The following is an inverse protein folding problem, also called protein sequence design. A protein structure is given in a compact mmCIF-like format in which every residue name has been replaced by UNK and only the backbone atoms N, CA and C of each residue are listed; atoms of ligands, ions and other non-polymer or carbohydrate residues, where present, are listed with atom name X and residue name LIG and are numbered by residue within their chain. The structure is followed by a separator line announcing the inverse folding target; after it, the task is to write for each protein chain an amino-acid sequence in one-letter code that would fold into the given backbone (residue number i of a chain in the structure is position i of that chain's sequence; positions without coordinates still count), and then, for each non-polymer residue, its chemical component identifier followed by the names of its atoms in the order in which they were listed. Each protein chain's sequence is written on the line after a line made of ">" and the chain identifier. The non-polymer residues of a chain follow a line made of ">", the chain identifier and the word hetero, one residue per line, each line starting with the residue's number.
data_IF_897716939475
#
_entry.id   IF_897716939475
#
_cell.length_a   1.000
_cell.length_b   1.000
_cell.length_c   1.000
_cell.angle_alpha   90.00
_cell.angle_beta   90.00
_cell.angle_gamma   90.00
#
_symmetry.space_group_name_H-M   'P 1'
#
loop_
_entity.id
_entity.type
_entity.pdbx_description
1 polymer ?
#
# COMPACT_ATOMS: atom_id res chain seq x y z
N UNK A 1 24.54 13.35 -37.21
CA UNK A 1 25.86 13.41 -36.94
C UNK A 1 25.79 14.32 -35.40
N UNK A 2 26.30 13.79 -34.06
CA UNK A 2 26.99 12.19 -34.30
C UNK A 2 26.49 11.48 -32.93
N UNK A 3 26.47 10.26 -32.71
CA UNK A 3 26.73 9.54 -31.26
C UNK A 3 28.01 9.77 -30.51
N UNK A 4 28.05 9.87 -29.46
CA UNK A 4 29.26 9.31 -28.25
C UNK A 4 28.04 8.49 -26.93
N UNK A 5 28.72 7.45 -27.07
CA UNK A 5 27.95 6.68 -25.73
C UNK A 5 29.69 6.65 -25.07
N UNK A 6 29.16 6.92 -23.65
CA UNK A 6 30.78 6.59 -23.07
C UNK A 6 29.76 5.43 -21.46
N UNK A 7 29.82 4.29 -21.30
CA UNK A 7 30.20 3.90 -20.04
C UNK A 7 31.09 3.88 -19.19
N UNK A 8 30.87 4.32 -18.16
CA UNK A 8 31.85 4.29 -17.09
C UNK A 8 31.43 3.69 -16.17
N UNK A 9 31.32 2.30 -15.47
CA UNK A 9 31.37 1.41 -14.23
C UNK A 9 31.93 2.09 -13.28
N UNK A 10 31.62 2.51 -12.29
CA UNK A 10 31.83 2.16 -11.15
C UNK A 10 30.93 1.54 -9.90
N UNK A 11 31.50 0.36 -10.07
CA UNK A 11 30.46 -0.64 -8.84
C UNK A 11 31.64 -0.24 -7.43
N UNK A 12 30.79 0.50 -6.76
CA UNK A 12 31.34 0.76 -5.19
C UNK A 12 30.73 -0.52 -5.08
N UNK A 13 31.03 -1.83 -4.26
CA UNK A 13 30.70 -2.62 -3.16
C UNK A 13 30.64 -2.28 -2.19
N UNK A 14 30.40 -0.89 -1.99
CA UNK A 14 29.73 -0.72 -0.75
C UNK A 14 29.30 -1.98 0.03
N UNK A 15 29.74 -2.40 1.12
CA UNK A 15 29.48 -3.65 2.61
C UNK A 15 29.21 -2.35 2.93
N UNK A 16 28.03 -1.36 3.27
CA UNK A 16 27.41 -0.73 4.14
C UNK A 16 27.14 -1.25 5.60
N UNK A 17 27.54 -1.20 6.62
CA UNK A 17 26.84 -1.64 7.99
C UNK A 17 25.82 -0.99 7.79
N UNK A 18 24.98 -1.80 7.77
CA UNK A 18 23.19 -0.99 7.62
C UNK A 18 23.24 -0.30 8.42
N UNK A 19 23.61 1.12 8.54
CA UNK A 19 23.20 2.37 9.35
C UNK A 19 21.69 3.05 8.83
N UNK A 20 20.70 2.28 9.38
CA UNK A 20 19.26 2.56 9.56
C UNK A 20 18.61 3.78 9.77
N UNK A 21 18.48 5.12 9.12
CA UNK A 21 17.59 6.10 9.57
C UNK A 21 16.08 6.29 10.02
N UNK A 22 16.12 6.35 11.24
CA UNK A 22 14.71 6.61 12.20
C UNK A 22 14.58 8.07 11.93
N UNK A 23 12.89 7.78 11.52
CA UNK A 23 12.44 9.39 11.50
C UNK A 23 11.33 8.88 12.96
N UNK A 24 11.38 9.75 13.97
CA UNK A 24 10.58 9.80 15.17
C UNK A 24 8.86 10.41 13.89
N UNK A 25 7.73 9.87 14.60
CA UNK A 25 6.69 9.42 14.27
C UNK A 25 6.33 11.19 14.55
N UNK A 26 6.54 11.82 15.19
CA UNK A 26 5.92 13.33 15.14
C UNK A 26 6.97 14.26 14.39
N UNK A 27 7.97 14.13 13.84
CA UNK A 27 8.82 14.80 12.82
C UNK A 27 8.00 14.08 11.22
N UNK A 28 7.58 13.41 10.93
CA UNK A 28 7.29 12.41 10.53
C UNK A 28 6.18 13.24 9.87
N UNK A 29 4.98 13.46 10.93
CA UNK A 29 3.89 13.84 10.88
C UNK A 29 3.95 15.54 10.14
N UNK A 30 4.94 16.04 11.40
CA UNK A 30 5.22 17.72 10.85
C UNK A 30 5.56 17.78 9.70
N UNK A 31 6.61 16.80 8.93
CA UNK A 31 7.07 17.06 7.53
C UNK A 31 5.57 17.04 6.71
N UNK A 32 4.83 16.38 6.35
CA UNK A 32 4.09 15.69 5.95
C UNK A 32 2.79 17.27 6.05
N UNK A 33 2.37 17.53 6.72
CA UNK A 33 1.29 18.80 7.23
C UNK A 33 2.10 19.59 6.56
N UNK A 34 3.37 20.63 6.94
CA UNK A 34 4.65 21.41 6.49
C UNK A 34 4.11 21.29 5.21
N UNK A 35 4.34 20.14 3.82
CA UNK A 35 4.53 20.02 2.70
C UNK A 35 2.97 20.66 2.45
N UNK A 36 2.20 19.76 2.54
CA UNK A 36 0.44 19.91 2.38
C UNK A 36 -0.10 21.65 2.49
N UNK A 37 0.51 22.54 3.23
CA UNK A 37 0.53 23.59 3.65
C UNK A 37 1.01 24.79 2.82
N UNK A 38 2.42 24.19 2.63
CA UNK A 38 3.59 25.11 1.47
C UNK A 38 2.31 24.90 0.10
N UNK A 39 1.97 24.15 0.04
CA UNK A 39 0.78 24.11 -1.39
C UNK A 39 -0.68 24.54 -1.43
N UNK A 40 -0.72 25.25 -0.34
CA UNK A 40 -1.93 25.71 -0.04
C UNK A 40 -3.29 25.13 0.41
N UNK A 41 -3.22 23.70 0.98
CA UNK A 41 -4.30 23.06 2.20
C UNK A 41 -4.19 23.72 3.14
N UNK A 42 -5.75 23.48 3.67
CA UNK A 42 -6.00 24.17 5.04
C UNK A 42 -5.33 23.34 6.15
N UNK A 43 -4.79 23.63 7.05
CA UNK A 43 -4.32 22.87 8.40
C UNK A 43 -5.76 21.65 8.45
N UNK A 44 -6.73 21.56 8.41
CA UNK A 44 -7.58 20.35 9.46
C UNK A 44 -7.66 18.93 7.84
N UNK A 45 -7.43 19.79 6.23
CA UNK A 45 -7.00 18.65 5.44
C UNK A 45 -5.97 17.85 4.89
N UNK A 46 -4.53 19.11 5.69
CA UNK A 46 -3.28 18.81 5.69
C UNK A 46 -2.75 17.91 7.09
N UNK A 47 -3.22 17.72 7.69
CA UNK A 47 -3.60 16.75 8.99
C UNK A 47 -4.02 15.57 8.49
N UNK A 48 -5.36 15.25 8.24
CA UNK A 48 -6.04 14.01 8.24
C UNK A 48 -5.57 13.61 7.36
N UNK A 49 -5.00 14.02 5.89
CA UNK A 49 -3.72 13.55 4.73
C UNK A 49 -2.91 13.16 5.45
N UNK A 50 -1.87 13.56 6.09
CA UNK A 50 -0.44 13.44 6.69
C UNK A 50 -0.96 12.18 7.69
N UNK A 51 -2.18 12.17 8.63
CA UNK A 51 -2.04 10.62 9.19
C UNK A 51 -2.89 9.56 9.33
N UNK A 52 -3.69 9.56 7.61
CA UNK A 52 -3.90 8.71 6.93
C UNK A 52 -2.38 8.40 6.19
N UNK A 53 -1.34 8.94 5.45
CA UNK A 53 0.12 8.55 5.21
C UNK A 53 0.80 7.97 6.34
N UNK A 54 0.81 8.63 7.65
CA UNK A 54 1.67 8.10 8.43
C UNK A 54 1.22 7.12 8.75
N UNK A 55 -0.12 6.89 9.10
CA UNK A 55 0.01 5.35 9.85
C UNK A 55 -0.26 4.08 8.61
N UNK A 56 -0.50 4.29 7.08
CA UNK A 56 0.06 3.18 6.55
C UNK A 56 1.45 3.16 6.73
N UNK A 57 2.47 3.59 6.80
CA UNK A 57 3.88 3.82 7.12
C UNK A 57 4.14 2.94 8.39
N UNK A 58 3.21 3.45 9.47
CA UNK A 58 3.61 3.10 10.80
C UNK A 58 2.44 1.12 10.86
N UNK A 59 2.29 0.93 10.11
CA UNK A 59 1.59 -0.03 9.74
C UNK A 59 2.52 -1.30 8.36
N UNK A 60 3.68 -0.86 7.85
CA UNK A 60 4.17 -0.91 6.95
C UNK A 60 4.01 -1.28 5.69
N UNK A 61 2.89 -0.67 5.34
CA UNK A 61 2.46 -0.08 3.90
C UNK A 61 3.14 0.49 3.08
N UNK A 62 4.24 0.49 3.13
CA UNK A 62 5.40 1.42 2.69
C UNK A 62 4.63 2.32 1.30
N UNK A 63 4.08 1.43 0.29
CA UNK A 63 3.75 2.01 -0.83
C UNK A 63 2.82 3.07 -0.63
N UNK A 64 1.63 3.23 0.39
CA UNK A 64 0.61 3.70 -0.22
C UNK A 64 0.91 5.16 1.43
N UNK A 65 2.16 4.91 2.29
CA UNK A 65 2.42 5.92 3.26
C UNK A 65 3.58 7.32 2.55
N UNK A 66 4.32 8.23 3.27
CA UNK A 66 5.03 9.18 2.76
C UNK A 66 5.06 9.40 1.37
N UNK A 67 5.40 8.06 0.58
CA UNK A 67 5.77 8.15 -0.82
C UNK A 67 4.92 8.38 -1.83
N UNK A 68 3.41 8.61 -0.98
CA UNK A 68 2.23 9.40 -2.12
C UNK A 68 2.15 11.09 -1.78
N UNK A 69 3.12 11.59 -0.62
CA UNK A 69 3.15 12.90 -0.82
C UNK A 69 3.01 13.64 -2.15
N UNK A 70 1.44 14.37 -2.12
CA UNK A 70 1.44 14.91 -3.53
C UNK A 70 0.41 14.13 -4.27
N UNK A 71 0.01 13.29 -3.87
CA UNK A 71 -1.14 13.06 -4.84
C UNK A 71 -2.77 12.68 -4.46
N UNK A 72 -3.57 12.64 -5.35
CA UNK A 72 -4.94 12.14 -5.18
C UNK A 72 -5.05 10.73 -4.62
N UNK A 73 -3.96 10.25 -3.99
CA UNK A 73 -4.71 9.11 -3.44
C UNK A 73 -4.52 8.87 -2.15
N UNK A 74 -6.12 8.25 -1.79
CA UNK A 74 -6.57 8.37 -0.38
C UNK A 74 -5.58 6.90 0.33
N UNK A 75 -4.21 6.28 0.26
CA UNK A 75 -4.12 5.87 1.30
C UNK A 75 -3.93 4.48 1.13
N UNK A 76 -3.72 4.00 2.56
CA UNK A 76 -3.78 2.47 2.50
C UNK A 76 -5.75 2.33 3.11
N UNK A 77 -6.22 1.29 2.02
CA UNK A 77 -7.83 1.06 1.94
C UNK A 77 -7.98 1.07 3.65
N UNK A 78 -7.46 -0.11 4.29
CA UNK A 78 -7.83 -0.73 5.84
C UNK A 78 -7.93 0.67 6.80
N UNK A 79 -7.25 1.44 6.61
CA UNK A 79 -7.50 2.97 6.84
C UNK A 79 -9.37 3.44 7.77
N UNK A 80 -9.76 3.24 6.34
CA UNK A 80 -11.17 3.33 6.70
C UNK A 80 -12.04 2.57 7.43
N UNK A 81 -11.51 1.31 7.29
CA UNK A 81 -11.93 0.37 7.96
C UNK A 81 -11.97 0.21 9.52
N UNK A 82 -10.79 0.63 10.05
CA UNK A 82 -9.75 1.10 11.07
C UNK A 82 -10.66 1.81 12.00
N UNK A 83 -11.09 3.01 11.33
CA UNK A 83 -11.68 4.33 11.65
C UNK A 83 -13.30 3.68 11.98
N UNK A 84 -13.72 2.90 11.13
CA UNK A 84 -15.32 2.27 12.01
C UNK A 84 -14.81 1.10 13.14
N UNK A 85 -13.91 0.61 13.08
CA UNK A 85 -13.65 0.12 14.27
C UNK A 85 -13.58 0.15 15.38
N UNK A 86 -12.27 1.49 15.48
CA UNK A 86 -12.57 2.96 16.04
C UNK A 86 -14.37 3.40 17.05
N UNK A 87 -14.86 2.96 16.41
CA UNK A 87 -16.39 3.94 17.00
C UNK A 87 -16.96 2.35 17.17
N UNK A 88 -16.76 1.01 17.38
CA UNK A 88 -17.17 -0.02 17.37
C UNK A 88 -18.26 -0.58 16.48
N UNK A 89 -17.62 -0.38 14.80
CA UNK A 89 -18.75 -0.77 13.75
C UNK A 89 -17.60 -1.43 13.05
N UNK A 90 -18.17 -2.50 12.12
CA UNK A 90 -17.43 -3.32 11.16
C UNK A 90 -17.49 -2.13 9.97
N UNK A 91 -16.26 -2.29 9.55
CA UNK A 91 -15.84 -1.25 8.28
C UNK A 91 -15.56 -2.02 6.77
N UNK A 92 -15.80 -1.53 6.16
CA UNK A 92 -15.29 -1.61 4.48
C UNK A 92 -15.35 -0.09 3.59
N UNK A 93 -14.34 -0.61 3.05
CA UNK A 93 -13.62 0.49 2.21
C UNK A 93 -13.11 0.27 0.84
N UNK A 94 -13.09 0.81 -0.28
CA UNK A 94 -12.47 0.85 -1.58
C UNK A 94 -12.44 2.00 -2.51
N UNK A 95 -11.79 1.81 -3.56
CA UNK A 95 -11.42 2.64 -4.60
C UNK A 95 -11.30 2.12 -5.40
N UNK A 96 -10.99 2.64 -6.78
CA UNK A 96 -10.46 2.35 -7.99
C UNK A 96 -9.12 3.73 -8.39
N UNK A 97 -8.46 2.71 -9.42
CA UNK A 97 -7.50 3.46 -9.47
C UNK A 97 -7.25 3.62 -11.40
N UNK A 98 -6.25 3.95 -11.69
CA UNK A 98 -5.92 4.14 -13.11
C UNK A 98 -5.60 2.71 -13.87
N UNK A 99 -6.00 2.55 -14.74
CA UNK A 99 -5.32 1.00 -15.69
C UNK A 99 -4.38 0.55 -15.49
N UNK A 100 -4.15 -0.72 -14.91
CA UNK A 100 -3.10 -1.47 -14.14
C UNK A 100 -3.19 -2.95 -14.48
N UNK A 101 -4.17 -3.41 -14.23
CA UNK A 101 -4.57 -4.76 -14.36
C UNK A 101 -5.47 -5.25 -15.74
N UNK A 102 -4.87 -6.06 -15.88
CA UNK A 102 -4.98 -7.31 -17.11
C UNK A 102 -6.08 -8.27 -16.76
N UNK A 103 -7.29 -7.72 -17.59
CA UNK A 103 -8.33 -8.76 -16.98
C UNK A 103 -7.95 -10.16 -17.69
N UNK A 104 -8.68 -11.28 -17.18
CA UNK A 104 -7.77 -12.69 -17.41
C UNK A 104 -8.45 -12.80 -19.28
N UNK A 105 -7.37 -13.74 -19.49
CA UNK A 105 -7.48 -13.77 -21.44
C UNK A 105 -7.24 -12.37 -22.01
N UNK A 106 -6.98 -11.63 -21.18
CA UNK A 106 -6.86 -10.18 -22.28
C UNK A 106 -5.25 -9.72 -22.37
N UNK A 107 -4.45 -8.83 -23.03
CA UNK A 107 -3.67 -8.20 -23.56
C UNK A 107 -3.42 -6.76 -22.91
N UNK A 108 -4.05 -6.14 -22.33
CA UNK A 108 -4.04 -5.05 -22.04
C UNK A 108 -4.85 -5.10 -20.74
N UNK A 109 -4.38 -3.56 -20.03
CA UNK A 109 -5.06 -3.58 -18.57
C UNK A 109 -6.05 -2.53 -19.02
N UNK A 110 -7.77 -2.53 -18.13
CA UNK A 110 -8.56 -2.35 -18.29
C UNK A 110 -9.16 -1.65 -16.41
N UNK A 111 -8.47 -2.34 -15.74
CA UNK A 111 -8.65 -1.55 -14.62
C UNK A 111 -7.63 -1.88 -13.27
N UNK A 112 -7.69 -0.99 -12.36
CA UNK A 112 -6.78 -0.55 -11.79
C UNK A 112 -6.22 -1.75 -10.60
N UNK A 113 -5.27 -1.21 -9.65
CA UNK A 113 -5.11 -2.26 -8.57
C UNK A 113 -6.08 -2.53 -7.37
N UNK A 114 -7.38 -1.68 -7.53
CA UNK A 114 -8.55 -1.98 -6.96
C UNK A 114 -8.78 -2.46 -5.71
N UNK A 115 -8.14 -1.76 -4.65
CA UNK A 115 -8.39 -2.11 -3.27
C UNK A 115 -9.12 -2.13 -2.38
N UNK A 116 -9.34 -3.01 -1.65
CA UNK A 116 -10.23 -2.96 -0.57
C UNK A 116 -9.67 -2.97 0.99
N UNK A 117 -10.40 -2.59 1.69
CA UNK A 117 -10.18 -2.58 3.17
C UNK A 117 -11.56 -3.50 4.06
N UNK A 118 -11.39 -4.12 4.64
CA UNK A 118 -12.29 -4.70 5.25
C UNK A 118 -11.81 -5.08 7.35
N UNK A 119 -13.09 -4.65 8.06
CA UNK A 119 -12.32 -4.53 9.24
C UNK A 119 -13.38 -4.81 9.94
N UNK A 120 -13.68 -6.67 11.07
CA UNK A 120 -14.48 -6.20 12.18
C UNK A 120 -13.57 -5.98 13.26
N UNK A 121 -14.92 -5.81 14.53
CA UNK A 121 -13.96 -5.34 16.12
C UNK A 121 -14.23 -6.53 16.57
N UNK A 122 -12.78 -6.93 17.47
CA UNK A 122 -13.18 -8.06 18.36
C UNK A 122 -12.73 -7.61 19.72
N UNK A 123 -13.02 -8.94 21.22
CA UNK A 123 -12.86 -8.70 22.27
C UNK A 123 -11.13 -7.95 22.27
N UNK A 124 -11.05 -7.00 23.57
CA UNK A 124 -9.75 -6.52 23.97
C UNK A 124 -8.95 -5.32 23.57
N UNK A 125 -9.65 -4.84 22.68
CA UNK A 125 -8.93 -4.04 21.28
C UNK A 125 -7.93 -4.67 20.15
N UNK A 126 -8.43 -5.88 19.97
CA UNK A 126 -8.07 -7.30 19.08
C UNK A 126 -9.08 -6.62 17.54
N UNK A 127 -8.67 -7.24 16.54
CA UNK A 127 -9.74 -6.75 15.41
C UNK A 127 -8.72 -7.64 13.85
N UNK A 128 -9.91 -8.44 13.23
CA UNK A 128 -9.75 -8.53 11.90
C UNK A 128 -8.91 -7.55 11.00
N UNK A 129 -8.56 -7.22 9.97
CA UNK A 129 -8.27 -5.95 9.35
C UNK A 129 -7.25 -6.78 7.73
N UNK A 130 -8.61 -6.94 7.09
CA UNK A 130 -7.75 -7.54 5.36
C UNK A 130 -7.85 -5.76 5.06
N UNK A 131 -6.48 -5.75 4.42
CA UNK A 131 -6.23 -4.59 3.40
C UNK A 131 -5.05 -5.25 2.70
N UNK A 132 -5.99 -5.14 1.08
CA UNK A 132 -5.48 -5.67 -0.07
C UNK A 132 -5.43 -5.22 -1.58
N UNK A 133 -4.95 -5.06 -2.34
CA UNK A 133 -5.10 -4.73 -4.06
C UNK A 133 -5.44 -5.88 -4.44
N UNK A 134 -6.63 -5.99 -5.42
CA UNK A 134 -7.21 -7.20 -6.52
C UNK A 134 -6.00 -7.79 -7.73
N UNK A 135 -5.03 -6.84 -7.71
CA UNK A 135 -3.92 -7.68 -8.37
C UNK A 135 -2.71 -8.97 -6.94
N UNK A 136 -1.95 -9.18 -7.52
CA UNK A 136 -0.86 -10.27 -7.02
C UNK A 136 -0.53 -9.44 -6.12
N UNK A 137 0.09 -8.07 -6.88
CA UNK A 137 1.58 -7.21 -6.29
C UNK A 137 1.12 -5.48 -6.62
N UNK A 138 1.33 -5.06 -6.16
CA UNK A 138 1.33 -3.56 -6.02
C UNK A 138 1.95 -3.04 -7.28
N UNK A 139 2.40 -1.82 -7.83
CA UNK A 139 3.23 -1.72 -8.64
C UNK A 139 4.50 -0.78 -7.93
N UNK A 140 4.32 -0.62 -6.82
CA UNK A 140 5.37 -0.08 -5.88
C UNK A 140 6.07 -1.86 -5.39
N UNK A 141 5.85 -2.42 -5.56
CA UNK A 141 6.49 -3.86 -5.25
C UNK A 141 7.52 -4.01 -6.49
N UNK A 142 7.54 -3.66 -7.73
CA UNK A 142 7.73 -3.87 -8.88
C UNK A 142 9.11 -2.68 -8.77
N UNK A 143 8.99 -1.87 -9.04
CA UNK A 143 9.56 -0.69 -8.28
C UNK A 143 10.92 -0.71 -7.24
N UNK A 144 10.50 -1.00 -6.26
CA UNK A 144 11.50 -1.68 -5.05
C UNK A 144 12.42 -3.06 -5.99
N UNK A 145 11.54 -3.85 -6.60
CA UNK A 145 12.30 -4.80 -7.01
C UNK A 145 13.70 -4.10 -7.81
N UNK A 146 12.81 -3.36 -8.87
CA UNK A 146 13.74 -2.51 -10.43
C UNK A 146 14.96 -1.56 -9.44
N UNK A 147 14.49 -0.76 -7.84
CA UNK A 147 15.56 -0.62 -7.39
C UNK A 147 16.43 -0.83 -6.79
N UNK A 148 16.04 -2.46 -6.86
CA UNK A 148 17.57 -3.14 -5.96
C UNK A 148 18.10 -4.39 -7.09
N UNK A 149 17.73 -3.89 -8.49
CA UNK A 149 17.91 -4.62 -9.86
C UNK A 149 18.18 -6.00 -9.75
N UNK A 150 17.00 -6.26 -8.82
CA UNK A 150 16.43 -7.60 -8.95
C UNK A 150 14.88 -8.16 -9.98
N UNK A 151 14.69 -9.51 -9.66
CA UNK A 151 13.76 -9.82 -10.67
C UNK A 151 12.31 -9.83 -10.12
N UNK A 152 11.32 -9.93 -10.45
CA UNK A 152 9.81 -9.84 -9.92
C UNK A 152 9.68 -11.46 -10.08
N UNK A 153 9.13 -11.89 -8.78
CA UNK A 153 8.47 -12.88 -8.91
C UNK A 153 7.47 -13.43 -10.51
N UNK A 154 7.34 -14.72 -10.87
CA UNK A 154 6.27 -15.22 -11.75
C UNK A 154 5.01 -14.66 -11.29
N UNK A 155 4.09 -14.17 -12.43
CA UNK A 155 2.27 -13.97 -12.15
C UNK A 155 2.23 -12.56 -11.35
N UNK A 156 3.37 -12.11 -11.30
CA UNK A 156 3.25 -10.19 -11.01
C UNK A 156 2.72 -10.06 -11.67
N UNK A 157 3.18 -10.04 -13.17
CA UNK A 157 3.09 -8.67 -14.38
C UNK A 157 3.49 -9.56 -15.49
N UNK A 158 2.74 -9.17 -16.76
CA UNK A 158 2.84 -9.82 -18.13
C UNK A 158 3.36 -8.84 -18.86
N UNK A 159 4.36 -9.12 -20.36
CA UNK A 159 4.35 -8.61 -21.40
C UNK A 159 3.37 -8.28 -22.30
N UNK A 160 3.32 -7.25 -22.85
CA UNK A 160 3.11 -6.97 -24.39
C UNK A 160 2.07 -8.01 -24.55
N UNK A 161 3.46 -8.76 -24.83
CA UNK A 161 2.63 -10.57 -25.64
C UNK A 161 1.56 -11.26 -24.47
N UNK A 162 1.45 -10.71 -23.67
CA UNK A 162 0.49 -11.27 -22.54
C UNK A 162 1.35 -12.40 -21.82
N UNK A 163 2.69 -12.69 -21.89
CA UNK A 163 3.22 -13.36 -21.24
C UNK A 163 3.81 -13.38 -19.73
N UNK A 164 4.01 -14.39 -19.01
CA UNK A 164 4.66 -13.73 -18.12
C UNK A 164 5.49 -13.02 -17.85
N UNK A 165 5.86 -12.21 -16.82
CA UNK A 165 7.26 -11.13 -16.91
C UNK A 165 8.38 -10.99 -15.62
N UNK A 166 9.28 -11.29 -15.93
CA UNK A 166 10.35 -11.32 -14.33
C UNK A 166 11.16 -10.40 -14.51
N UNK A 167 11.55 -9.91 -15.46
CA UNK A 167 12.29 -8.16 -15.44
C UNK A 167 11.93 -6.85 -14.82
N UNK A 168 12.15 -6.38 -13.85
CA UNK A 168 11.50 -5.94 -13.65
C UNK A 168 11.56 -4.35 -13.89
N UNK A 169 12.27 -3.77 -14.86
CA UNK A 169 12.45 -2.80 -15.47
C UNK A 169 11.48 -2.51 -16.75
N UNK A 170 11.11 -3.95 -17.34
CA UNK A 170 10.12 -4.31 -18.49
C UNK A 170 8.73 -4.37 -17.75
N UNK A 171 8.75 -4.82 -16.99
CA UNK A 171 7.61 -5.00 -16.08
C UNK A 171 6.81 -3.53 -15.72
N UNK A 172 7.89 -2.89 -15.00
CA UNK A 172 7.24 -1.48 -14.69
C UNK A 172 7.23 -0.14 -15.59
N UNK A 173 7.92 -0.38 -17.12
CA UNK A 173 7.08 0.36 -18.05
C UNK A 173 6.11 0.04 -18.62
N UNK A 174 6.04 -1.34 -18.97
CA UNK A 174 4.52 -1.97 -19.35
C UNK A 174 3.00 -2.25 -18.64
N UNK A 175 3.55 -1.62 -17.02
CA UNK A 175 2.46 -1.90 -16.05
C UNK A 175 1.06 -2.84 -16.08
N UNK A 176 1.89 -3.90 -16.68
CA UNK A 176 0.76 -5.11 -17.33
C UNK A 176 0.24 -6.18 -15.59
N UNK A 177 -0.42 -5.18 -14.83
CA UNK A 177 -0.38 -6.67 -13.60
C UNK A 177 -1.65 -7.65 -13.24
N UNK A 178 -1.10 -8.49 -12.80
CA UNK A 178 -2.06 -10.17 -12.66
C UNK A 178 -2.94 -9.49 -11.83
N UNK A 179 -3.97 -9.97 -12.22
CA UNK A 179 -5.25 -9.92 -11.15
C UNK A 179 -4.98 -10.86 -9.97
N UNK A 180 -5.12 -10.89 -8.42
CA UNK A 180 -5.33 -11.93 -7.74
C UNK A 180 -5.42 -13.19 -7.92
N UNK A 181 -4.89 -14.24 -8.10
CA UNK A 181 -4.91 -15.69 -8.37
C UNK A 181 -4.06 -16.12 -10.06
N UNK A 182 -3.53 -14.89 -10.15
CA UNK A 182 -2.33 -15.08 -10.79
C UNK A 182 -3.57 -15.43 -12.35
N UNK A 183 -2.59 -15.91 -12.76
CA UNK A 183 -2.94 -16.90 -14.13
C UNK A 183 -4.36 -17.65 -14.00
N UNK A 184 -5.04 -18.34 -15.41
CA UNK A 184 -6.62 -18.89 -15.60
C UNK A 184 -6.78 -20.10 -14.32
N UNK A 185 -5.45 -20.69 -14.74
CA UNK A 185 -5.02 -22.42 -14.09
C UNK A 185 -5.16 -21.71 -12.39
N UNK A 186 -4.66 -21.25 -11.79
CA UNK A 186 -4.66 -20.44 -10.58
C UNK A 186 -5.65 -20.04 -10.55
N UNK A 187 -7.22 -19.37 -11.11
CA UNK A 187 -8.01 -18.78 -10.78
C UNK A 187 -7.68 -17.30 -10.68
N UNK A 188 -6.85 -16.60 -11.13
CA UNK A 188 -7.26 -15.13 -11.40
C UNK A 188 -8.24 -14.48 -11.96
N UNK A 189 -9.02 -15.37 -12.73
CA UNK A 189 -10.99 -14.40 -12.96
C UNK A 189 -11.13 -14.10 -11.54
N UNK A 190 -10.97 -14.77 -10.25
CA UNK A 190 -11.58 -14.25 -9.15
C UNK A 190 -11.20 -12.88 -8.82
N UNK A 191 -9.47 -12.79 -8.70
CA UNK A 191 -9.09 -11.13 -8.55
C UNK A 191 -9.77 -10.09 -9.33
N UNK A 192 -9.74 -10.58 -10.60
CA UNK A 192 -10.60 -9.76 -11.46
C UNK A 192 -12.02 -9.50 -11.02
N UNK A 193 -12.83 -10.29 -10.63
CA UNK A 193 -14.17 -10.13 -10.57
C UNK A 193 -13.90 -9.46 -9.49
N UNK A 194 -13.17 -9.54 -8.32
CA UNK A 194 -13.54 -8.71 -7.13
C UNK A 194 -12.44 -7.36 -7.32
N UNK A 195 -11.74 -6.89 -8.62
CA UNK A 195 -11.76 -5.53 -9.04
C UNK A 195 -13.22 -5.17 -9.77
N UNK A 196 -13.83 -5.66 -10.27
CA UNK A 196 -15.05 -5.30 -11.32
C UNK A 196 -15.97 -4.53 -9.75
N UNK A 197 -15.79 -5.63 -8.88
CA UNK A 197 -17.01 -5.15 -7.79
C UNK A 197 -16.49 -4.08 -6.92
N UNK A 198 -15.29 -3.46 -7.15
CA UNK A 198 -14.77 -2.25 -6.20
C UNK A 198 -14.86 -1.45 -7.72
N UNK A 199 -14.76 -1.53 -8.73
CA UNK A 199 -15.15 -0.26 -9.75
C UNK A 199 -16.63 -0.11 -9.64
N UNK A 200 -17.45 -1.37 -9.50
CA UNK A 200 -18.59 -1.20 -9.52
C UNK A 200 -19.10 0.06 -7.96
N UNK A 201 -18.72 -0.60 -7.15
CA UNK A 201 -18.59 0.17 -5.77
C UNK A 201 -18.70 1.76 -5.55
N UNK A 202 -17.16 1.79 -6.18
CA UNK A 202 -16.38 2.77 -6.12
C UNK A 202 -16.27 3.69 -7.29
N UNK A 203 -16.59 3.34 -8.84
CA UNK A 203 -17.01 4.35 -9.80
C UNK A 203 -18.38 4.53 -10.08
N UNK A 204 -19.07 3.25 -10.74
CA UNK A 204 -19.84 3.26 -11.17
C UNK A 204 -21.73 3.92 -9.91
N UNK A 205 -21.53 3.44 -8.87
CA UNK A 205 -22.56 3.55 -8.16
C UNK A 205 -21.68 5.24 -7.21
N UNK A 206 -20.95 5.89 -7.29
CA UNK A 206 -20.59 6.79 -7.00
C UNK A 206 -20.93 8.09 -7.95
N UNK A 207 -20.59 7.99 -9.55
CA UNK A 207 -21.08 8.71 -10.43
C UNK A 207 -19.57 8.75 -11.11
N UNK A 208 -18.32 8.11 -9.95
CA UNK A 208 -16.85 9.02 -10.74
C UNK A 208 -16.44 8.14 -11.84
N UNK A 209 -15.13 8.28 -12.57
CA UNK A 209 -15.11 7.67 -13.21
C UNK A 209 -14.92 5.83 -13.17
N UNK A 210 -14.92 5.15 -14.09
CA UNK A 210 -14.59 3.50 -13.93
C UNK A 210 -13.27 2.98 -15.17
N UNK A 211 -12.64 2.04 -14.99
CA UNK A 211 -12.14 1.26 -15.79
C UNK A 211 -11.29 2.01 -16.58
N UNK A 212 -11.59 2.03 -17.94
CA UNK A 212 -10.69 2.63 -18.85
C UNK A 212 -10.79 4.39 -18.86
N UNK A 213 -11.77 4.74 -18.30
CA UNK A 213 -12.38 6.06 -17.36
C UNK A 213 -11.44 6.98 -17.12
N UNK A 214 -10.78 6.17 -16.39
CA UNK A 214 -10.56 6.81 -15.07
C UNK A 214 -8.66 6.81 -15.54
N UNK A 215 -8.48 8.12 -15.53
CA UNK A 215 -7.20 8.89 -16.21
C UNK A 215 -5.92 8.44 -15.40
N UNK A 216 -4.90 8.73 -16.22
CA UNK A 216 -4.27 8.32 -15.58
C UNK A 216 -3.41 8.60 -14.60
N UNK A 217 -2.36 8.44 -13.68
CA UNK A 217 -1.67 9.27 -12.96
C UNK A 217 -1.40 10.32 -12.75
N UNK A 218 -1.56 11.54 -12.34
CA UNK A 218 -0.86 12.68 -12.48
C UNK A 218 -1.61 13.66 -13.06
N UNK A 219 -3.43 13.01 -13.54
CA UNK A 219 -4.38 13.75 -14.23
C UNK A 219 -4.96 14.63 -13.08
N UNK A 220 -5.74 14.96 -13.79
CA UNK A 220 -7.49 15.46 -12.46
C UNK A 220 -7.69 13.97 -12.38
N UNK A 221 -8.08 13.55 -11.64
CA UNK A 221 -8.49 11.97 -11.49
C UNK A 221 -9.66 12.46 -10.57
N UNK A 222 -11.13 11.62 -11.35
CA UNK A 222 -12.33 11.71 -10.55
C UNK A 222 -12.25 10.43 -10.27
N UNK A 223 -11.28 10.03 -9.11
CA UNK A 223 -11.52 8.76 -8.62
C UNK A 223 -12.41 8.46 -7.82
N UNK A 224 -13.08 7.00 -8.03
CA UNK A 224 -14.27 7.05 -6.95
C UNK A 224 -13.81 6.16 -5.78
N UNK A 225 -14.20 6.34 -4.37
CA UNK A 225 -14.19 6.06 -3.63
C UNK A 225 -15.64 5.06 -2.62
N UNK A 226 -16.11 4.03 -2.14
CA UNK A 226 -16.71 3.80 -0.93
C UNK A 226 -16.41 3.37 0.31
N UNK A 227 -17.17 3.67 1.23
CA UNK A 227 -17.09 3.32 2.41
C UNK A 227 -18.55 2.94 2.67
N UNK A 228 -18.42 1.81 3.75
CA UNK A 228 -19.54 1.04 4.45
C UNK A 228 -19.07 0.95 5.70
N UNK A 229 -20.67 1.59 6.40
CA UNK A 229 -20.08 1.06 8.26
C UNK A 229 -21.20 0.26 8.61
N UNK A 230 -21.07 -1.10 9.44
CA UNK A 230 -22.11 -1.96 9.33
C UNK A 230 -22.07 -1.98 11.58
N UNK A 231 -23.25 -1.33 11.63
CA UNK A 231 -23.38 -1.55 13.17
C UNK A 231 -23.69 -3.25 13.54
N UNK A 232 -22.49 -3.71 13.81
CA UNK A 232 -22.47 -5.10 14.20
C UNK A 232 -23.91 -4.99 15.55
N UNK A 233 -24.20 -4.33 16.44
CA UNK A 233 -25.27 -4.65 17.04
C UNK A 233 -26.84 -4.89 16.67
N UNK A 234 -27.02 -4.68 15.45
CA UNK A 234 -28.56 -4.85 14.94
C UNK A 234 -28.46 -5.94 14.73
N UNK A 235 -27.35 -6.94 14.29
CA UNK A 235 -27.28 -8.32 14.20
C UNK A 235 -27.43 -9.48 15.21
N UNK A 236 -26.58 -10.68 15.38
CA UNK A 236 -26.44 -11.70 16.20
C UNK A 236 -25.32 -10.83 17.05
N UNK A 237 -26.04 -10.88 18.54
CA UNK A 237 -25.61 -10.69 20.11
C UNK A 237 -24.11 -11.63 20.00
N UNK A 238 -23.08 -10.29 21.11
CA UNK A 238 -21.62 -10.98 20.96
C UNK A 238 -20.46 -11.35 19.24
N UNK A 239 -20.77 -10.66 18.63
CA UNK A 239 -20.11 -10.51 17.14
C UNK A 239 -18.66 -10.83 17.77
N UNK A 240 -18.05 -9.24 18.84
CA UNK A 240 -16.65 -9.76 19.24
C UNK A 240 -16.13 -10.89 19.78
N UNK A 241 -16.90 -11.31 20.53
CA UNK A 241 -16.70 -12.60 21.04
C UNK A 241 -16.17 -13.58 19.75
N UNK A 242 -17.65 -13.92 19.18
CA UNK A 242 -17.15 -15.06 18.40
C UNK A 242 -16.16 -14.83 17.38
N UNK A 243 -15.65 -13.36 16.74
CA UNK A 243 -14.60 -12.73 16.43
C UNK A 243 -13.19 -13.02 16.83
N UNK A 244 -13.49 -12.84 17.80
CA UNK A 244 -11.94 -13.39 19.00
C UNK A 244 -11.81 -14.89 18.80
N UNK A 245 -12.83 -15.48 19.07
CA UNK A 245 -13.19 -16.85 18.67
C UNK A 245 -12.09 -17.76 17.73
N UNK A 246 -13.03 -16.72 16.34
CA UNK A 246 -12.04 -17.84 15.25
C UNK A 246 -10.83 -16.93 14.71
N UNK A 247 -10.54 -15.96 15.34
CA UNK A 247 -9.05 -15.47 14.61
C UNK A 247 -8.22 -16.41 15.97
N UNK A 248 -8.43 -16.71 17.31
CA UNK A 248 -7.86 -17.96 18.17
C UNK A 248 -7.87 -18.90 17.37
N UNK A 249 -8.74 -19.25 17.40
CA UNK A 249 -8.63 -20.28 16.31
C UNK A 249 -7.55 -20.78 15.38
N UNK A 250 -8.18 -19.67 14.28
CA UNK A 250 -6.59 -19.77 12.99
C UNK A 250 -5.29 -19.37 13.68
N UNK A 251 -5.10 -18.93 14.72
CA UNK A 251 -3.67 -18.24 14.54
C UNK A 251 -3.20 -19.71 15.56
N UNK A 252 -3.95 -20.55 16.02
CA UNK A 252 -3.43 -21.52 16.81
C UNK A 252 -3.58 -22.48 16.07
N UNK A 253 -3.70 -22.86 14.59
CA UNK A 253 -3.59 -24.07 13.82
C UNK A 253 -1.92 -24.37 13.74
N UNK A 254 -1.59 -26.02 13.74
CA UNK A 254 -0.73 -26.55 13.45
C UNK A 254 -0.06 -26.14 12.31
N UNK A 255 1.00 -24.78 12.12
CA UNK A 255 1.49 -24.53 11.14
C UNK A 255 2.66 -25.79 10.38
N UNK A 256 2.13 -25.12 8.86
CA UNK A 256 3.69 -26.32 8.40
C UNK A 256 4.58 -26.18 8.70
N UNK A 257 5.27 -24.65 8.95
CA UNK A 257 7.06 -24.89 8.88
C UNK A 257 6.65 -24.26 10.71
N UNK A 258 7.24 -24.31 12.00
CA UNK A 258 7.11 -23.91 13.08
C UNK A 258 7.20 -22.38 13.17
N UNK A 259 8.67 -22.48 12.38
CA UNK A 259 9.02 -21.10 12.05
C UNK A 259 8.28 -19.54 11.37
N UNK A 260 7.10 -20.38 10.80
CA UNK A 260 6.41 -19.32 10.21
C UNK A 260 4.33 -19.58 10.61
N UNK A 261 4.46 -19.14 11.67
CA UNK A 261 3.20 -19.44 12.66
C UNK A 261 1.92 -18.69 11.32
N UNK A 262 0.43 -19.25 11.92
CA UNK A 262 -0.96 -19.00 10.91
C UNK A 262 -0.98 -17.57 11.64
N UNK A 263 -0.67 -17.00 10.46
CA UNK A 263 -1.34 -15.46 11.02
C UNK A 263 -2.77 -15.04 10.52
N UNK A 264 -3.69 -14.01 11.36
CA UNK A 264 -4.69 -13.59 10.88
C UNK A 264 -4.63 -12.16 9.98
N UNK A 265 -5.52 -11.14 9.38
CA UNK A 265 -5.12 -10.42 8.56
C UNK A 265 -5.43 -9.29 9.73
N UNK A 266 -4.29 -8.26 9.51
CA UNK A 266 -3.74 -7.39 10.88
C UNK A 266 -2.76 -7.52 11.64
N UNK A 267 -2.77 -9.13 11.82
CA UNK A 267 -1.41 -9.30 12.75
C UNK A 267 -0.13 -8.85 12.25
N UNK A 268 0.67 -8.81 10.68
CA UNK A 268 1.79 -8.57 10.54
C UNK A 268 2.01 -6.66 10.04
N UNK A 269 0.76 -6.18 10.37
CA UNK A 269 0.59 -4.49 10.64
C UNK A 269 1.21 -4.96 12.11
N UNK A 270 0.15 -5.14 13.23
CA UNK A 270 0.26 -4.88 14.26
C UNK A 270 1.70 -5.28 15.01
N UNK A 271 2.49 -6.29 14.56
CA UNK A 271 3.98 -6.62 14.59
C UNK A 271 4.78 -5.75 13.73
N UNK A 272 4.73 -4.60 12.73
CA UNK A 272 5.08 -3.71 12.66
C UNK A 272 5.18 -2.53 13.52
N UNK A 273 3.81 -2.17 13.73
CA UNK A 273 4.17 -0.98 14.91
C UNK A 273 4.19 -0.95 16.11
N UNK A 274 4.56 -2.67 16.31
CA UNK A 274 5.55 -2.77 17.53
C UNK A 274 6.73 -2.35 17.29
N UNK A 275 7.19 -2.98 16.00
CA UNK A 275 8.59 -2.79 15.67
C UNK A 275 8.58 -1.14 15.80
N UNK A 276 7.71 -0.45 15.32
CA UNK A 276 8.21 0.96 15.29
C UNK A 276 8.36 1.26 16.49
N UNK A 277 7.34 1.22 17.33
CA UNK A 277 7.18 1.53 18.53
C UNK A 277 8.72 1.59 19.44
N UNK A 278 9.36 0.20 19.37
CA UNK A 278 10.16 -0.50 19.82
C UNK A 278 11.87 0.39 19.83
N UNK A 279 11.47 0.69 17.58
CA UNK A 279 12.66 1.41 17.40
C UNK A 279 12.55 2.63 17.41
N UNK A 280 11.62 3.25 18.27
CA UNK A 280 11.45 5.16 18.18
C UNK A 280 10.85 5.88 16.33
N UNK A 281 10.67 5.31 15.95
CA UNK A 281 10.39 5.63 14.85
C UNK A 281 10.55 4.61 13.51
N UNK A 282 9.95 5.45 12.29
CA UNK A 282 9.89 5.11 11.19
C UNK A 282 11.42 4.83 10.60
N UNK A 283 12.05 3.66 9.97
CA UNK A 283 12.70 3.71 9.34
C UNK A 283 12.47 3.85 7.88
N UNK A 284 13.56 4.64 7.00
CA UNK A 284 12.90 4.98 5.34
C UNK A 284 14.99 4.66 4.84
N UNK A 285 14.56 3.91 3.70
CA UNK A 285 16.04 3.60 3.26
C UNK A 285 16.80 5.33 2.65
N UNK A 286 18.07 5.21 2.70
CA UNK A 286 18.61 6.62 2.56
C UNK A 286 17.95 7.26 0.85
N UNK A 287 18.02 6.40 -0.21
CA UNK A 287 17.11 7.32 -1.43
C UNK A 287 15.64 7.76 -1.28
N UNK A 288 15.09 7.53 -0.31
CA UNK A 288 13.78 8.17 0.39
C UNK A 288 14.39 9.06 0.87
N UNK A 289 15.56 9.58 2.06
CA UNK A 289 15.44 10.52 3.01
C UNK A 289 16.07 11.77 1.66
N UNK A 290 17.08 11.13 1.13
CA UNK A 290 17.05 12.28 -0.46
C UNK A 290 16.63 12.65 -0.83
N UNK A 291 14.98 11.65 -1.41
CA UNK A 291 14.31 12.20 -2.35
C UNK A 291 13.12 13.50 -1.54
N UNK A 292 12.69 13.00 0.07
CA UNK A 292 12.83 13.85 0.69
C UNK A 292 13.47 15.36 1.16
N UNK A 293 14.27 15.44 1.03
CA UNK A 293 15.57 16.07 1.44
C UNK A 293 15.59 17.28 0.12
N UNK A 294 15.16 16.76 -1.08
CA UNK A 294 14.56 17.47 -2.64
C UNK A 294 13.58 18.24 -2.71
N UNK A 295 12.87 17.44 -2.15
CA UNK A 295 11.15 18.08 -2.18
C UNK A 295 11.18 19.14 -0.89
N UNK A 296 11.94 19.24 0.29
CA UNK A 296 12.08 20.21 1.23
C UNK A 296 12.91 20.89 1.15
N UNK A 297 13.99 21.42 -0.04
CA UNK A 297 14.79 22.89 -0.72
C UNK A 297 13.18 23.03 -1.79
N UNK A 298 12.86 22.25 -2.52
CA UNK A 298 11.38 22.81 -3.30
C UNK A 298 10.28 23.37 -2.98
N UNK A 299 10.53 23.00 -1.92
CA UNK A 299 8.98 23.58 -1.06
C UNK A 299 8.90 24.36 0.16
N UNK A 300 10.12 24.91 0.57
CA UNK A 300 11.26 25.85 1.47
C UNK A 300 10.41 25.28 2.33
N UNK A 301 10.53 24.21 3.13
CA UNK A 301 10.25 23.26 4.41
C UNK A 301 11.34 22.95 5.05
N UNK A 302 11.25 22.90 6.54
CA UNK A 302 12.80 22.41 6.86
C UNK A 302 12.80 20.47 6.68
N UNK A 303 14.13 20.04 6.75
CA UNK A 303 14.33 18.73 6.23
C UNK A 303 13.94 18.14 7.18
N UNK A 304 13.27 17.15 7.01
CA UNK A 304 13.11 15.76 7.67
C UNK A 304 14.19 15.47 8.62
N UNK A 305 14.32 15.49 10.24
CA UNK A 305 15.33 15.25 11.17
C UNK A 305 15.11 13.60 10.81
N UNK A 306 16.17 12.61 11.03
CA UNK A 306 16.49 11.33 11.66
C UNK A 306 17.70 11.10 12.49
N UNK A 307 17.43 9.93 13.50
CA UNK A 307 17.92 9.58 14.14
C UNK A 307 19.04 8.37 13.76
N UNK A 308 20.36 8.38 14.17
CA UNK A 308 21.11 6.80 13.38
C UNK A 308 20.96 6.01 14.81
N UNK A 309 20.08 4.56 14.37
CA UNK A 309 20.52 3.82 15.22
C UNK A 309 22.11 3.17 14.67
N UNK A 310 22.88 2.73 15.41
CA UNK A 310 24.18 1.93 14.98
C UNK A 310 23.60 0.38 15.94
N UNK A 311 23.64 -0.23 14.60
CA UNK A 311 23.21 -1.61 15.67
C UNK A 311 23.97 -2.44 16.20
N UNK A 312 23.11 -2.71 17.58
CA UNK A 312 24.18 -3.58 18.78
C UNK A 312 23.91 -5.07 18.13
N UNK A 313 25.45 -5.31 17.51
CA UNK A 313 25.46 -6.83 17.38
C UNK A 313 25.05 -7.90 18.61
#
# INVERSE_FOLDING_TARGET
>A
MSRISRNCSIVFIIVTNDRQLITPLKEARRFMVDCFKAVGSNQTHAEIVSDNLLEADYRGHYTHGMNRLGSNHYGMAGMYALQAIKKGFIGFSATNSPCLMVPTRAKKSALGTNPMGFGVPAKDGDSFVLDMATTVAALGKIEIQRRKGKPIPPGWALNKEGKVETDADVAFQEKLLVPLGGEEINAGYKGYGLAVVVDVLSGILSGSNYGPKVPNFGTVENIGHAFISINPKVFAPGVENRMSDLMNHLRNMEPVDPNLPVLVAGDPSRKNMEKVKKDGGLSYVQNQHDTNKKLAQRLNVSPMKSILIIGHT
#
